data_IF_588690404426
#
_entry.id   IF_588690404426
#
_cell.length_a   1.000
_cell.length_b   1.000
_cell.length_c   1.000
_cell.angle_alpha   90.00
_cell.angle_beta   90.00
_cell.angle_gamma   90.00
#
_symmetry.space_group_name_H-M   'P 1'
#
loop_
_entity.id
_entity.type
_entity.pdbx_description
1 polymer ?
#
# COMPACT_ATOMS: atom_id res chain seq x y z
N UNK A 1 -5.90 66.77 -3.88
CA UNK A 1 -5.16 65.99 -5.32
C UNK A 1 -4.99 64.64 -4.61
N UNK A 2 -5.06 64.34 -3.69
CA UNK A 2 -4.18 62.94 -2.59
C UNK A 2 -4.38 62.03 -2.47
N UNK A 3 -6.03 61.82 -2.76
CA UNK A 3 -6.64 60.21 -2.23
C UNK A 3 -5.97 59.67 -3.66
N UNK A 4 -6.18 59.98 -4.94
CA UNK A 4 -5.60 59.17 -6.03
C UNK A 4 -4.53 58.11 -6.02
N UNK A 5 -3.19 58.62 -5.06
CA UNK A 5 -2.28 57.99 -4.90
C UNK A 5 -2.34 56.92 -4.38
N UNK A 6 -3.16 57.07 -3.39
CA UNK A 6 -2.98 55.75 -2.11
C UNK A 6 -3.18 54.20 -2.54
N UNK A 7 -4.45 53.94 -3.96
CA UNK A 7 -5.40 52.95 -4.06
C UNK A 7 -4.41 52.60 -5.26
N UNK A 8 -3.79 53.32 -6.24
CA UNK A 8 -2.78 52.51 -7.30
C UNK A 8 -1.38 51.89 -6.41
N UNK A 9 -0.85 52.13 -5.27
CA UNK A 9 -0.09 51.59 -4.33
C UNK A 9 -0.79 50.31 -3.88
N UNK A 10 -2.21 50.26 -3.14
CA UNK A 10 -2.52 48.86 -2.57
C UNK A 10 -2.84 47.93 -3.59
N UNK A 11 -3.49 48.43 -4.85
CA UNK A 11 -4.10 47.27 -6.05
C UNK A 11 -2.82 47.11 -6.60
N UNK A 12 -1.27 47.35 -6.57
CA UNK A 12 -0.43 47.33 -7.66
C UNK A 12 -0.13 45.83 -6.45
N UNK A 13 0.28 46.34 -4.91
CA UNK A 13 0.47 44.97 -3.71
C UNK A 13 -0.04 43.78 -3.75
N UNK A 14 -1.66 44.21 -4.36
CA UNK A 14 -2.19 43.32 -4.51
C UNK A 14 -2.37 42.31 -5.33
N UNK A 15 -2.51 42.83 -6.47
CA UNK A 15 -1.74 42.09 -7.54
C UNK A 15 -0.37 41.97 -7.53
N UNK A 16 0.60 42.12 -7.17
CA UNK A 16 1.56 41.13 -7.25
C UNK A 16 1.89 40.33 -5.91
N UNK A 17 0.53 40.64 -5.15
CA UNK A 17 0.64 39.24 -4.23
C UNK A 17 -0.28 38.11 -4.71
N UNK A 18 -1.05 38.63 -5.64
CA UNK A 18 -2.26 37.63 -6.29
C UNK A 18 -1.22 36.81 -7.29
N UNK A 19 -0.26 37.36 -7.98
CA UNK A 19 0.97 36.85 -9.05
C UNK A 19 1.11 35.93 -8.82
N UNK A 20 2.16 36.40 -7.76
CA UNK A 20 2.98 35.30 -6.56
C UNK A 20 2.47 34.19 -6.24
N UNK A 21 0.93 34.49 -5.41
CA UNK A 21 0.08 33.45 -5.13
C UNK A 21 -0.04 32.34 -6.21
N UNK A 22 -0.26 32.99 -7.14
CA UNK A 22 -0.58 32.36 -8.36
C UNK A 22 0.72 31.12 -8.68
N UNK A 23 1.47 31.81 -9.11
CA UNK A 23 2.84 31.25 -9.15
C UNK A 23 3.96 30.27 -7.96
N UNK A 24 3.13 30.22 -7.15
CA UNK A 24 3.65 29.65 -6.15
C UNK A 24 2.87 28.09 -6.30
N UNK A 25 1.55 28.45 -6.57
CA UNK A 25 0.64 27.41 -6.96
C UNK A 25 0.71 26.77 -7.90
N UNK A 26 1.59 27.52 -9.11
CA UNK A 26 1.23 26.27 -10.44
C UNK A 26 2.86 25.99 -10.10
N UNK A 27 3.48 26.48 -9.59
CA UNK A 27 5.08 25.67 -9.45
C UNK A 27 4.36 24.68 -8.12
N UNK A 28 3.68 24.58 -7.18
CA UNK A 28 3.56 23.53 -6.44
C UNK A 28 2.61 21.97 -7.55
N UNK A 29 1.52 22.79 -8.50
CA UNK A 29 0.81 21.46 -9.22
C UNK A 29 2.07 21.01 -9.80
N UNK A 30 2.85 22.01 -10.76
CA UNK A 30 3.83 21.06 -11.95
C UNK A 30 4.90 20.15 -11.39
N UNK A 31 6.00 20.94 -10.64
CA UNK A 31 6.68 20.59 -10.01
C UNK A 31 6.84 19.50 -8.61
N UNK A 32 5.52 20.08 -8.06
CA UNK A 32 5.67 18.95 -6.86
C UNK A 32 5.58 17.84 -6.81
N UNK A 33 4.62 17.02 -8.12
CA UNK A 33 4.32 16.08 -8.27
C UNK A 33 5.69 14.94 -8.82
N UNK A 34 6.57 15.98 -9.87
CA UNK A 34 7.69 15.17 -10.38
C UNK A 34 8.56 15.36 -9.47
N UNK A 35 8.36 15.59 -8.48
CA UNK A 35 9.78 15.78 -7.62
C UNK A 35 9.30 14.64 -6.51
N UNK A 36 8.06 14.71 -6.43
CA UNK A 36 7.89 13.34 -5.49
C UNK A 36 8.04 11.90 -5.98
N UNK A 37 7.63 12.23 -7.26
CA UNK A 37 8.16 10.67 -8.14
C UNK A 37 9.58 10.70 -8.12
N UNK A 38 10.72 11.38 -8.40
CA UNK A 38 11.83 11.26 -7.99
C UNK A 38 11.86 10.53 -6.77
N UNK A 39 11.72 11.44 -5.50
CA UNK A 39 11.85 11.24 -4.44
C UNK A 39 11.20 10.13 -3.60
N UNK A 40 10.14 9.37 -4.85
CA UNK A 40 9.28 8.00 -3.99
C UNK A 40 10.42 7.05 -3.40
N UNK A 41 11.26 7.04 -3.53
CA UNK A 41 12.40 5.93 -2.70
C UNK A 41 12.98 6.14 -1.71
N UNK A 42 13.32 7.58 -1.93
CA UNK A 42 13.47 8.03 -0.40
C UNK A 42 12.33 8.50 0.39
N UNK A 43 11.18 9.11 0.63
CA UNK A 43 9.92 9.09 0.69
C UNK A 43 9.68 7.91 1.65
N UNK A 44 9.61 6.65 1.15
CA UNK A 44 9.67 4.97 1.11
C UNK A 44 10.40 4.65 2.07
N UNK A 45 12.05 4.72 2.08
CA UNK A 45 12.42 4.41 3.37
C UNK A 45 13.00 5.29 4.40
N UNK A 46 12.14 6.70 4.20
CA UNK A 46 12.46 7.21 5.31
C UNK A 46 11.00 6.38 6.39
N UNK A 47 10.03 6.48 5.60
CA UNK A 47 8.58 5.56 6.26
C UNK A 47 8.97 4.76 6.97
N UNK A 48 9.83 3.48 5.75
CA UNK A 48 10.20 2.18 6.48
C UNK A 48 11.28 2.67 7.59
N UNK A 49 12.14 3.56 7.70
CA UNK A 49 13.09 3.98 8.78
C UNK A 49 12.49 4.09 10.35
N UNK A 50 11.48 4.94 9.94
CA UNK A 50 10.54 5.61 11.15
C UNK A 50 9.99 4.29 11.68
N UNK A 51 9.48 3.70 10.71
CA UNK A 51 8.98 2.04 11.27
C UNK A 51 9.93 1.22 12.11
N UNK A 52 10.81 0.93 11.36
CA UNK A 52 11.76 0.19 12.46
C UNK A 52 12.88 0.54 13.09
N UNK A 53 13.08 1.92 13.45
CA UNK A 53 13.73 2.92 14.38
C UNK A 53 13.09 2.05 15.50
N UNK A 54 12.01 2.29 16.00
CA UNK A 54 11.42 2.09 17.61
C UNK A 54 11.63 0.59 17.58
N UNK A 55 11.70 -0.54 16.72
CA UNK A 55 11.32 -1.83 16.94
C UNK A 55 13.23 -1.92 17.05
N UNK A 56 13.95 -1.71 16.29
CA UNK A 56 14.97 -1.73 16.33
C UNK A 56 15.98 -1.29 18.31
N UNK A 57 15.38 0.03 18.42
CA UNK A 57 15.41 0.12 19.73
C UNK A 57 15.54 -0.53 21.01
N UNK A 58 14.03 -1.25 20.65
CA UNK A 58 13.22 -2.26 21.82
C UNK A 58 14.51 -3.26 21.91
N UNK A 59 14.84 -3.70 20.47
CA UNK A 59 15.53 -4.70 20.86
C UNK A 59 16.91 -4.65 21.26
N UNK A 60 17.71 -3.37 20.80
CA UNK A 60 19.44 -2.96 21.23
C UNK A 60 19.26 -3.06 22.93
N UNK A 61 17.75 -2.21 23.28
CA UNK A 61 17.70 -1.89 24.90
C UNK A 61 17.99 -3.51 25.52
N UNK A 62 17.25 -4.56 24.62
CA UNK A 62 17.12 -6.12 25.21
C UNK A 62 18.48 -6.47 25.38
N UNK A 63 19.47 -6.07 24.37
CA UNK A 63 20.58 -5.95 24.22
C UNK A 63 21.89 -5.81 25.16
N UNK A 64 20.99 -4.48 25.11
CA UNK A 64 22.26 -3.73 26.66
C UNK A 64 22.00 -4.52 27.86
N UNK A 65 20.62 -4.70 28.13
CA UNK A 65 20.57 -5.81 29.42
C UNK A 65 21.71 -7.11 29.22
N UNK A 66 22.33 -7.18 28.33
CA UNK A 66 23.08 -8.46 28.08
C UNK A 66 24.47 -8.36 27.99
N UNK A 67 24.52 -7.13 28.50
CA UNK A 67 26.04 -6.56 28.55
C UNK A 67 27.00 -6.83 27.85
N UNK A 68 26.94 -6.35 26.01
CA UNK A 68 27.69 -6.32 25.56
C UNK A 68 28.40 -5.12 25.29
N UNK A 69 29.36 -4.62 25.56
CA UNK A 69 29.93 -3.32 26.08
C UNK A 69 30.32 -2.81 24.81
N UNK A 70 30.81 -2.80 23.83
CA UNK A 70 31.27 -2.15 22.77
C UNK A 70 30.22 -1.16 22.26
N UNK A 71 31.31 0.25 22.23
CA UNK A 71 30.51 1.64 21.62
C UNK A 71 30.22 1.55 19.88
N UNK A 72 31.60 0.50 19.17
CA UNK A 72 31.50 0.48 17.77
C UNK A 72 30.60 -0.79 17.28
N UNK A 73 30.46 -1.70 18.22
CA UNK A 73 29.78 -2.68 17.89
C UNK A 73 28.08 -2.64 18.25
N UNK A 74 27.60 -1.49 18.34
CA UNK A 74 26.62 -1.01 18.62
C UNK A 74 26.51 -0.73 17.43
N UNK A 75 26.87 0.48 16.18
CA UNK A 75 26.53 1.03 15.24
C UNK A 75 26.30 -0.43 14.56
N UNK A 76 27.31 -1.23 14.33
CA UNK A 76 27.23 -2.55 13.65
C UNK A 76 26.15 -3.41 13.78
N UNK A 77 25.74 -3.65 15.13
CA UNK A 77 25.15 -4.05 15.40
C UNK A 77 23.39 -3.51 15.04
N UNK A 78 23.17 -2.62 15.07
CA UNK A 78 22.13 -1.50 14.24
C UNK A 78 21.69 -1.36 13.00
N UNK A 79 23.07 -1.59 12.18
CA UNK A 79 22.85 -2.01 10.95
C UNK A 79 22.78 -3.42 10.47
N UNK A 80 22.77 -4.69 10.71
CA UNK A 80 22.96 -5.93 10.92
C UNK A 80 21.13 -5.92 11.30
N UNK A 81 20.58 -5.34 12.48
CA UNK A 81 19.62 -5.55 12.50
C UNK A 81 18.56 -4.89 11.38
N UNK A 82 18.78 -3.82 10.88
CA UNK A 82 18.30 -3.05 10.19
C UNK A 82 18.14 -3.87 8.58
N UNK A 83 19.03 -4.71 8.25
CA UNK A 83 19.35 -5.23 7.46
C UNK A 83 18.57 -6.52 7.35
N UNK A 84 18.86 -7.16 8.62
CA UNK A 84 17.67 -8.20 8.85
C UNK A 84 16.31 -8.22 9.04
N UNK A 85 16.00 -7.05 9.54
CA UNK A 85 14.50 -6.70 9.72
C UNK A 85 13.77 -6.70 8.02
N UNK A 86 14.72 -5.74 7.54
CA UNK A 86 14.54 -5.59 6.23
C UNK A 86 14.32 -6.55 5.11
N UNK A 87 15.24 -7.55 5.39
CA UNK A 87 15.03 -8.68 4.59
C UNK A 87 13.93 -9.91 5.12
N UNK A 88 13.59 -9.87 6.29
CA UNK A 88 12.47 -10.35 6.68
C UNK A 88 11.03 -9.95 6.16
N UNK A 89 10.74 -8.49 6.21
CA UNK A 89 9.65 -8.14 5.78
C UNK A 89 9.91 -8.22 4.23
N UNK A 90 11.02 -7.87 3.35
CA UNK A 90 11.13 -8.19 1.97
C UNK A 90 10.81 -9.89 1.60
N UNK A 91 11.28 -10.60 2.33
CA UNK A 91 10.69 -12.16 1.99
C UNK A 91 9.37 -12.24 2.64
N UNK A 92 8.34 -11.89 3.69
CA UNK A 92 7.25 -12.41 3.99
C UNK A 92 6.51 -11.76 2.63
N UNK A 93 6.66 -10.57 2.15
CA UNK A 93 5.92 -9.63 1.42
C UNK A 93 5.92 -10.61 0.02
N UNK A 94 7.19 -10.96 -0.24
CA UNK A 94 7.97 -11.79 -1.43
C UNK A 94 6.63 -13.32 -1.16
N UNK A 95 6.58 -14.02 -0.33
CA UNK A 95 6.16 -15.26 0.25
C UNK A 95 4.45 -15.17 -0.18
N UNK A 96 4.50 -13.77 0.41
CA UNK A 96 2.57 -13.98 0.79
C UNK A 96 2.15 -13.00 -1.12
N UNK A 97 3.15 -12.78 -1.40
CA UNK A 97 2.62 -12.43 -3.22
C UNK A 97 2.55 -13.26 -3.63
N UNK A 98 3.42 -14.30 -3.63
CA UNK A 98 3.75 -15.69 -4.38
C UNK A 98 3.01 -16.57 -4.00
N UNK A 99 2.70 -16.77 -2.92
CA UNK A 99 1.19 -17.97 -2.55
C UNK A 99 0.17 -17.40 -3.42
N UNK A 100 -0.41 -16.00 -3.24
CA UNK A 100 -1.88 -15.23 -3.53
C UNK A 100 -1.72 -15.61 -5.23
N UNK A 101 -0.27 -15.13 -5.75
CA UNK A 101 -0.58 -15.42 -7.55
C UNK A 101 -0.37 -16.87 -7.69
N UNK A 102 -0.06 -17.91 -6.92
CA UNK A 102 -0.37 -19.13 -7.15
C UNK A 102 -1.39 -19.17 -7.04
N UNK A 103 -2.57 -19.04 -5.61
CA UNK A 103 -3.57 -19.19 -5.87
C UNK A 103 -5.20 -19.21 -6.50
N UNK A 104 -4.32 -17.39 -7.55
CA UNK A 104 -4.93 -17.37 -8.26
C UNK A 104 -4.70 -18.14 -9.52
N UNK A 105 -3.40 -18.27 -10.01
CA UNK A 105 -2.96 -19.59 -11.13
C UNK A 105 -3.70 -21.03 -10.75
N UNK A 106 -3.77 -21.39 -9.59
CA UNK A 106 -4.50 -22.48 -9.78
C UNK A 106 -5.66 -22.51 -9.41
N UNK A 107 -6.28 -21.61 -9.12
CA UNK A 107 -7.87 -21.50 -9.08
C UNK A 107 -8.45 -21.29 -10.61
N UNK A 108 -7.62 -20.61 -11.35
CA UNK A 108 -8.01 -20.45 -12.84
C UNK A 108 -7.68 -21.64 -13.51
N UNK A 109 -6.84 -22.76 -13.57
CA UNK A 109 -6.27 -23.35 -14.03
C UNK A 109 -7.96 -24.77 -13.68
N UNK A 110 -7.84 -24.61 -12.11
CA UNK A 110 -8.91 -25.08 -11.20
C UNK A 110 -10.83 -25.33 -12.30
N UNK A 111 -10.62 -23.98 -12.76
CA UNK A 111 -12.38 -23.24 -13.19
C UNK A 111 -12.17 -23.97 -14.77
N UNK A 112 -10.86 -23.96 -15.10
CA UNK A 112 -10.74 -24.16 -16.67
C UNK A 112 -11.08 -25.78 -16.70
N UNK A 113 -10.09 -26.86 -15.92
CA UNK A 113 -10.32 -27.79 -15.78
C UNK A 113 -11.90 -28.49 -15.57
N UNK A 114 -12.57 -27.95 -14.86
CA UNK A 114 -13.96 -28.51 -14.37
C UNK A 114 -14.70 -27.58 -15.25
N UNK A 115 -14.31 -27.14 -15.91
CA UNK A 115 -15.36 -25.94 -17.03
C UNK A 115 -16.71 -26.66 -17.34
N UNK A 116 -16.77 -27.88 -17.96
CA UNK A 116 -17.85 -28.60 -18.60
C UNK A 116 -18.82 -28.91 -17.45
N UNK A 117 -18.20 -29.32 -15.96
CA UNK A 117 -19.11 -29.75 -15.11
C UNK A 117 -19.62 -28.37 -14.29
N UNK A 118 -19.15 -27.17 -14.50
CA UNK A 118 -19.34 -25.70 -13.50
C UNK A 118 -20.51 -25.52 -14.61
N UNK A 119 -20.65 -25.62 -16.30
CA UNK A 119 -21.25 -25.58 -17.31
C UNK A 119 -22.60 -26.17 -16.95
N UNK A 120 -22.56 -27.71 -16.90
CA UNK A 120 -23.87 -28.93 -16.41
C UNK A 120 -24.24 -28.68 -15.12
N UNK A 121 -23.92 -28.12 -14.42
CA UNK A 121 -24.17 -27.73 -12.86
C UNK A 121 -25.47 -26.39 -13.15
N UNK A 122 -24.52 -25.36 -13.87
CA UNK A 122 -25.12 -24.38 -13.96
C UNK A 122 -26.97 -24.47 -14.84
N UNK A 123 -26.64 -25.41 -16.25
CA UNK A 123 -27.76 -25.65 -16.72
C UNK A 123 -29.01 -26.48 -16.07
N UNK A 124 -28.16 -27.56 -14.87
CA UNK A 124 -29.47 -28.41 -14.25
C UNK A 124 -29.70 -27.09 -13.33
N UNK A 125 -29.39 -26.23 -12.86
CA UNK A 125 -30.05 -25.66 -12.05
C UNK A 125 -30.82 -24.65 -12.68
N UNK A 126 -30.83 -24.42 -13.97
CA UNK A 126 -31.38 -23.62 -14.94
C UNK A 126 -32.86 -24.19 -15.32
N UNK A 127 -33.00 -25.73 -15.27
CA UNK A 127 -33.69 -26.89 -15.81
C UNK A 127 -34.80 -27.04 -14.57
N UNK A 128 -33.74 -27.04 -13.12
CA UNK A 128 -35.01 -26.93 -12.07
C UNK A 128 -35.43 -25.57 -11.40
N UNK A 129 -35.40 -24.54 -12.03
CA UNK A 129 -35.70 -22.92 -11.74
C UNK A 129 -36.87 -23.39 -12.81
N UNK A 130 -36.84 -23.31 -14.18
CA UNK A 130 -37.73 -23.45 -15.07
C UNK A 130 -38.89 -24.37 -14.91
N UNK A 131 -38.01 -25.89 -14.50
CA UNK A 131 -39.42 -26.70 -13.92
C UNK A 131 -40.17 -26.48 -12.69
N UNK A 132 -39.38 -25.51 -11.60
CA UNK A 132 -40.05 -25.25 -10.40
C UNK A 132 -40.87 -23.67 -10.75
N UNK A 133 -41.19 -23.29 -11.76
CA UNK A 133 -41.92 -22.68 -12.75
C UNK A 133 -43.11 -23.32 -13.71
N UNK A 134 -43.92 -24.47 -13.36
CA UNK A 134 -44.65 -24.94 -13.86
C UNK A 134 -45.57 -24.72 -15.08
N UNK A 135 -45.68 -23.33 -15.06
CA UNK A 135 -46.49 -22.10 -16.10
C UNK A 135 -46.21 -21.07 -16.61
N UNK A 136 -44.31 -21.35 -16.84
CA UNK A 136 -44.03 -20.08 -17.33
C UNK A 136 -44.26 -19.67 -18.62
N UNK A 137 -44.63 -18.73 -19.09
CA UNK A 137 -44.21 -18.09 -20.69
C UNK A 137 -43.23 -18.49 -21.44
N UNK A 138 -43.62 -18.51 -22.35
CA UNK A 138 -42.22 -18.93 -23.44
C UNK A 138 -40.71 -18.08 -23.21
N UNK A 139 -41.28 -16.56 -23.52
CA UNK A 139 -41.19 -15.38 -23.29
C UNK A 139 -40.09 -15.32 -21.83
N UNK A 140 -40.35 -16.19 -20.76
CA UNK A 140 -39.62 -15.93 -19.65
C UNK A 140 -38.60 -17.20 -19.52
N UNK A 141 -38.72 -18.09 -19.93
CA UNK A 141 -37.76 -19.17 -20.30
C UNK A 141 -36.57 -19.15 -21.23
N UNK A 142 -36.83 -18.44 -22.15
CA UNK A 142 -36.14 -17.83 -23.42
C UNK A 142 -34.94 -16.74 -22.70
N UNK A 143 -35.76 -15.93 -21.95
CA UNK A 143 -35.06 -14.72 -21.39
C UNK A 143 -34.02 -15.86 -20.11
N UNK A 144 -34.50 -16.14 -19.70
CA UNK A 144 -33.47 -17.09 -17.80
C UNK A 144 -32.68 -18.25 -18.97
N UNK A 145 -32.92 -18.81 -20.20
CA UNK A 145 -31.69 -19.48 -21.46
C UNK A 145 -30.68 -18.05 -21.65
N UNK A 146 -31.41 -17.06 -22.49
CA UNK A 146 -30.15 -16.50 -22.80
C UNK A 146 -29.51 -15.61 -22.06
N UNK A 147 -29.55 -15.11 -20.43
CA UNK A 147 -29.00 -14.55 -19.03
C UNK A 147 -28.36 -15.42 -19.07
N UNK A 148 -28.62 -16.78 -18.86
CA UNK A 148 -27.94 -17.80 -18.69
C UNK A 148 -26.78 -18.15 -19.67
N UNK A 149 -26.44 -18.14 -20.77
CA UNK A 149 -25.82 -18.32 -21.68
C UNK A 149 -24.51 -17.35 -22.01
N UNK A 150 -25.27 -15.88 -21.73
CA UNK A 150 -24.31 -15.18 -21.84
C UNK A 150 -23.46 -14.79 -20.43
N UNK A 151 -23.73 -15.26 -19.23
CA UNK A 151 -23.25 -15.06 -18.12
C UNK A 151 -21.90 -16.07 -18.00
N UNK A 152 -22.31 -17.54 -18.88
CA UNK A 152 -21.64 -18.22 -19.26
C UNK A 152 -20.26 -18.13 -19.88
N UNK A 153 -20.42 -17.29 -21.12
CA UNK A 153 -19.51 -16.59 -22.26
C UNK A 153 -18.66 -15.70 -21.44
N UNK A 154 -19.36 -14.78 -20.63
CA UNK A 154 -18.35 -14.19 -19.93
C UNK A 154 -17.74 -14.36 -19.22
N UNK A 155 -17.96 -15.07 -18.52
CA UNK A 155 -17.51 -15.87 -17.48
C UNK A 155 -15.93 -16.34 -18.01
N UNK A 156 -16.19 -18.01 -19.34
CA UNK A 156 -15.70 -18.14 -20.15
C UNK A 156 -14.41 -17.32 -20.50
N UNK A 157 -14.83 -16.08 -21.18
CA UNK A 157 -14.29 -15.14 -21.67
C UNK A 157 -12.84 -14.37 -20.78
N UNK A 158 -13.82 -14.04 -19.63
CA UNK A 158 -12.74 -13.53 -18.71
C UNK A 158 -11.83 -14.24 -17.87
N UNK A 159 -12.16 -15.24 -17.43
CA UNK A 159 -10.68 -16.71 -17.43
C UNK A 159 -9.89 -16.68 -18.52
N UNK A 160 -10.13 -17.29 -19.39
CA UNK A 160 -9.17 -16.80 -20.78
C UNK A 160 -8.26 -15.36 -20.73
N UNK A 161 -8.97 -14.34 -20.52
CA UNK A 161 -8.84 -13.02 -20.74
C UNK A 161 -7.19 -12.89 -19.25
N UNK A 162 -7.75 -13.51 -18.29
CA UNK A 162 -7.12 -13.30 -17.06
C UNK A 162 -5.56 -14.32 -17.30
N UNK A 163 -5.87 -15.45 -18.22
CA UNK A 163 -4.71 -16.09 -18.15
C UNK A 163 -3.89 -15.88 -19.48
N UNK A 164 -4.45 -15.02 -20.20
CA UNK A 164 -3.18 -14.77 -21.49
C UNK A 164 -2.90 -13.43 -21.07
N UNK A 165 -3.46 -12.31 -20.41
CA UNK A 165 -3.25 -11.69 -19.68
C UNK A 165 -1.83 -11.60 -18.45
N UNK A 166 -1.41 -12.66 -17.75
CA UNK A 166 -0.91 -13.20 -17.54
C UNK A 166 0.33 -13.70 -17.84
N UNK A 167 0.04 -14.34 -19.08
CA UNK A 167 1.22 -14.67 -20.12
C UNK A 167 2.08 -13.62 -20.95
N UNK A 168 1.38 -12.82 -21.54
CA UNK A 168 1.64 -11.77 -22.62
C UNK A 168 2.02 -10.63 -21.85
N UNK A 169 2.02 -10.29 -20.56
CA UNK A 169 2.82 -9.38 -19.96
C UNK A 169 4.16 -9.20 -20.18
N UNK A 170 4.76 -10.23 -20.90
CA UNK A 170 6.18 -10.42 -20.80
C UNK A 170 7.14 -9.11 -21.46
N UNK A 171 6.75 -8.64 -22.52
CA UNK A 171 7.20 -7.30 -23.20
C UNK A 171 7.31 -6.20 -22.26
N UNK A 172 6.13 -5.43 -22.20
CA UNK A 172 5.76 -4.03 -21.44
C UNK A 172 6.35 -4.44 -20.13
N UNK A 173 6.90 -5.40 -19.30
CA UNK A 173 6.97 -5.65 -17.98
C UNK A 173 9.07 -5.47 -18.07
N UNK A 174 9.05 -6.02 -19.59
CA UNK A 174 10.71 -5.75 -19.48
C UNK A 174 11.65 -4.33 -19.16
N UNK A 175 10.82 -3.51 -19.65
CA UNK A 175 10.82 -2.04 -19.63
C UNK A 175 10.86 -1.22 -18.29
N UNK A 176 9.95 -1.69 -17.85
CA UNK A 176 9.32 -0.99 -16.58
C UNK A 176 10.51 -1.50 -15.29
N UNK A 177 10.81 -3.31 -15.53
CA UNK A 177 12.17 -3.62 -14.20
C UNK A 177 13.44 -2.93 -14.25
N UNK A 178 13.89 -2.30 -15.59
CA UNK A 178 15.01 -1.08 -15.49
C UNK A 178 15.09 -0.30 -14.16
N UNK A 179 14.14 0.66 -14.79
CA UNK A 179 13.48 2.09 -13.61
C UNK A 179 12.84 1.11 -12.57
N UNK A 180 12.45 0.11 -12.47
CA UNK A 180 11.85 -0.50 -10.79
C UNK A 180 13.42 -1.18 -10.41
N UNK A 181 14.32 -1.46 -10.74
CA UNK A 181 15.94 -1.70 -10.28
C UNK A 181 16.88 -0.71 -9.42
N UNK A 182 16.68 0.66 -10.29
CA UNK A 182 17.09 1.62 -10.49
C UNK A 182 16.58 2.26 -8.97
N UNK A 183 15.03 2.31 -9.07
CA UNK A 183 14.18 2.44 -7.71
C UNK A 183 14.79 1.47 -6.52
N UNK A 184 14.72 0.72 -6.65
CA UNK A 184 14.69 -0.08 -6.00
C UNK A 184 16.46 -0.35 -5.06
N UNK A 185 17.21 0.06 -5.53
CA UNK A 185 18.68 0.19 -5.60
C UNK A 185 18.66 1.95 -4.67
N UNK A 186 18.43 2.41 -5.20
CA UNK A 186 18.27 3.89 -4.77
C UNK A 186 16.95 3.76 -3.01
N UNK A 187 16.46 3.31 -3.34
CA UNK A 187 15.60 2.96 -1.83
C UNK A 187 16.53 2.27 -0.53
N UNK A 188 17.29 1.25 -1.48
CA UNK A 188 18.57 1.36 -0.23
C UNK A 188 19.57 1.82 0.37
N UNK A 189 19.84 1.99 -0.63
CA UNK A 189 21.27 3.28 -0.24
C UNK A 189 20.67 4.46 0.02
N UNK A 190 19.15 5.28 0.11
CA UNK A 190 18.46 6.10 0.97
C UNK A 190 18.10 5.55 2.21
N UNK A 191 17.69 4.05 2.46
CA UNK A 191 17.72 3.89 3.88
C UNK A 191 18.67 3.68 4.29
N UNK A 192 20.12 3.36 3.87
CA UNK A 192 21.04 3.12 4.46
C UNK A 192 21.42 4.50 5.11
N UNK A 193 21.38 5.17 4.46
CA UNK A 193 21.93 7.02 4.86
C UNK A 193 20.84 7.56 5.94
N UNK A 194 19.79 7.41 5.59
CA UNK A 194 18.54 7.81 6.81
C UNK A 194 18.43 7.07 7.85
N UNK A 195 19.04 5.76 7.74
CA UNK A 195 18.59 4.77 9.10
C UNK A 195 20.34 4.99 9.66
N UNK A 196 20.90 5.95 9.50
CA UNK A 196 22.16 6.15 10.69
C UNK A 196 22.05 7.13 10.99
N UNK A 197 21.27 8.28 10.15
CA UNK A 197 21.51 9.79 10.49
C UNK A 197 19.50 9.76 11.08
N UNK A 198 19.50 8.78 11.68
CA UNK A 198 17.72 8.81 11.39
C UNK A 198 17.55 9.31 13.02
N UNK A 199 18.10 9.43 13.99
CA UNK A 199 18.03 10.13 15.32
C UNK A 199 18.75 11.54 15.29
N UNK A 200 19.47 12.03 14.62
CA UNK A 200 19.72 13.30 14.45
C UNK A 200 18.80 14.36 13.15
N UNK A 201 17.78 13.17 11.99
CA UNK A 201 17.05 13.77 11.21
C UNK A 201 15.66 14.38 12.69
N UNK A 202 15.51 13.29 13.35
CA UNK A 202 14.25 13.29 14.11
C UNK A 202 14.77 14.97 15.05
N UNK A 203 15.71 15.00 15.54
CA UNK A 203 16.48 16.17 16.60
C UNK A 203 15.71 17.18 16.27
N UNK A 204 16.55 17.60 14.40
CA UNK A 204 15.77 18.48 13.71
C UNK A 204 14.71 18.83 13.26
N UNK A 205 14.07 17.68 12.91
CA UNK A 205 12.58 17.65 13.09
C UNK A 205 11.92 18.46 13.72
N UNK A 206 12.01 17.44 15.11
CA UNK A 206 11.47 18.31 15.90
C UNK A 206 11.81 20.04 16.59
N UNK A 207 12.81 20.38 15.94
CA UNK A 207 12.99 21.79 16.29
C UNK A 207 12.60 23.22 15.52
N UNK A 208 12.12 22.05 14.12
CA UNK A 208 11.45 22.94 12.80
C UNK A 208 9.81 23.10 12.93
N UNK A 209 9.65 21.71 13.57
CA UNK A 209 8.02 21.51 13.69
C UNK A 209 7.91 22.84 15.25
N UNK A 210 7.18 23.27 15.30
CA UNK A 210 6.58 24.13 16.68
C UNK A 210 6.12 22.94 17.90
N UNK A 211 6.39 23.34 18.70
CA UNK A 211 6.09 22.50 19.93
C UNK A 211 4.67 21.90 20.06
N UNK A 212 3.68 22.83 19.72
CA UNK A 212 1.87 22.89 19.87
C UNK A 212 1.51 21.85 18.59
N UNK A 213 2.23 21.56 17.35
CA UNK A 213 1.69 20.56 16.41
C UNK A 213 2.44 19.17 17.15
N UNK A 214 3.69 19.34 17.95
CA UNK A 214 4.52 17.80 18.56
C UNK A 214 3.52 17.32 19.80
N UNK A 215 2.75 18.37 20.21
CA UNK A 215 1.98 17.74 21.37
C UNK A 215 0.73 17.33 20.29
N UNK A 216 0.13 18.18 20.23
CA UNK A 216 -1.05 17.66 19.61
C UNK A 216 -0.64 16.47 18.42
N UNK A 217 -0.03 16.24 18.04
CA UNK A 217 0.51 14.85 17.31
C UNK A 217 0.73 13.17 18.14
N UNK A 218 1.33 14.01 19.53
CA UNK A 218 1.38 13.01 20.36
C UNK A 218 0.40 12.52 21.39
N UNK A 219 -0.46 13.40 21.73
CA UNK A 219 -2.08 13.43 22.35
C UNK A 219 -3.01 12.29 20.64
N UNK A 220 -2.92 12.98 19.53
CA UNK A 220 -3.48 11.93 18.60
C UNK A 220 -2.61 10.49 18.13
N UNK A 221 -1.38 10.11 18.35
CA UNK A 221 -0.92 8.99 18.67
C UNK A 221 -0.78 8.50 19.76
N UNK A 222 -1.10 8.65 20.84
CA UNK A 222 -0.84 8.02 21.91
C UNK A 222 -2.56 7.42 21.99
N UNK A 223 -3.60 8.15 21.83
CA UNK A 223 -5.24 7.81 21.39
C UNK A 223 -5.50 7.27 20.67
N UNK A 224 -4.84 7.24 19.42
CA UNK A 224 -5.00 6.08 18.26
C UNK A 224 -4.41 4.77 18.73
N UNK A 225 -2.96 4.84 19.40
CA UNK A 225 -1.94 3.26 19.57
C UNK A 225 -3.23 3.10 20.73
N UNK A 226 -3.65 3.63 21.53
CA UNK A 226 -3.69 2.94 23.00
C UNK A 226 -5.61 2.78 22.02
N UNK A 227 -6.44 3.04 21.39
CA UNK A 227 -7.38 2.39 21.01
C UNK A 227 -7.26 1.46 19.73
N UNK A 228 -6.10 1.42 18.90
CA UNK A 228 -5.93 0.30 18.09
C UNK A 228 -4.85 -0.84 18.60
N UNK A 229 -4.20 -0.87 19.91
CA UNK A 229 -3.85 -1.38 20.58
C UNK A 229 -4.84 -2.36 21.18
N UNK A 230 -5.59 -1.76 22.03
CA UNK A 230 -6.71 -2.33 22.74
C UNK A 230 -7.49 -3.13 21.68
N UNK A 231 -7.68 -2.72 21.01
CA UNK A 231 -8.79 -3.76 19.08
C UNK A 231 -7.94 -4.70 18.95
N UNK A 232 -6.74 -4.82 18.70
CA UNK A 232 -5.56 -5.99 18.22
C UNK A 232 -5.78 -7.01 19.32
N UNK A 233 -5.63 -6.50 20.37
CA UNK A 233 -5.32 -7.38 21.86
C UNK A 233 -7.02 -8.25 21.81
N UNK A 234 -7.69 -7.85 21.67
CA UNK A 234 -9.18 -8.44 22.05
C UNK A 234 -9.56 -9.24 20.68
N UNK A 235 -9.45 -8.73 19.72
CA UNK A 235 -9.33 -9.82 18.37
C UNK A 235 -8.08 -11.17 18.58
N UNK A 236 -6.91 -10.84 19.12
CA UNK A 236 -5.96 -12.08 18.92
C UNK A 236 -6.70 -12.81 20.39
N UNK A 237 -7.00 -12.56 21.54
CA UNK A 237 -7.90 -13.11 22.37
C UNK A 237 -8.91 -13.58 21.78
N UNK A 238 -10.01 -13.19 21.14
CA UNK A 238 -10.66 -13.67 20.66
C UNK A 238 -10.56 -14.63 19.34
N UNK A 239 -10.10 -14.56 18.64
CA UNK A 239 -9.03 -15.78 17.59
C UNK A 239 -8.62 -16.75 18.30
N UNK A 240 -7.97 -16.84 19.27
CA UNK A 240 -7.43 -17.61 20.36
C UNK A 240 -8.44 -18.19 20.49
N UNK A 241 -9.39 -17.87 21.36
CA UNK A 241 -10.69 -18.60 22.04
C UNK A 241 -11.54 -19.52 20.65
N UNK A 242 -11.85 -18.60 19.60
CA UNK A 242 -12.17 -19.24 18.74
C UNK A 242 -11.26 -20.74 17.97
N UNK A 243 -10.30 -20.58 17.94
CA UNK A 243 -9.14 -21.85 17.24
C UNK A 243 -9.36 -22.68 18.06
N UNK A 244 -9.18 -22.53 19.73
CA UNK A 244 -9.14 -23.44 20.44
C UNK A 244 -10.67 -24.32 21.03
N UNK A 245 -11.43 -23.29 20.53
CA UNK A 245 -13.31 -24.03 20.49
C UNK A 245 -13.68 -24.44 19.21
N UNK A 246 -12.91 -24.37 17.85
CA UNK A 246 -13.29 -25.12 16.41
C UNK A 246 -12.09 -26.14 16.50
#
# INVERSE_FOLDING_TARGET
>A
MQETYSDKKLYKRLIVRSILAILVILFLIFVLPNCFRLLFPFILAFIVAAILSPLINKINSKIKKLKIKSSVSKKIITIILYLLILLAISGFVYFVSYTIIKQIISLLSSIQNNWGSIVAGLKSFEGKITGLIDKTPQQVSEFIQNVSNNFIVFLENSVKNLLSSTVLTTTAMISKTGVFFLNFLTFFLALYFIAIDYDLMKDSLKSVIGRRLLESFNVMKNSALTALGGYIRAQLILGLIAFIFM
#
